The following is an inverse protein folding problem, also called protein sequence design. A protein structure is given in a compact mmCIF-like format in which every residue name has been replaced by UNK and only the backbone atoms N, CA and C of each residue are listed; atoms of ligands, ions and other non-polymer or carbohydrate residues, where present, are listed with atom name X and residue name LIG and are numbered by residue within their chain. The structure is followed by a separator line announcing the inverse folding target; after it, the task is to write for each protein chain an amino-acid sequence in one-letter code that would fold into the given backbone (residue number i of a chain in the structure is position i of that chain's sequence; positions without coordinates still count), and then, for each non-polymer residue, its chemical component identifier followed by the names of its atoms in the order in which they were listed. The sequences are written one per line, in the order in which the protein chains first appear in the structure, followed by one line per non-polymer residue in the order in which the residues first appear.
data_IF_812017259260
#
_entry.id   IF_812017259260
#
_cell.length_a   1.000
_cell.length_b   1.000
_cell.length_c   1.000
_cell.angle_alpha   90.00
_cell.angle_beta   90.00
_cell.angle_gamma   90.00
#
_symmetry.space_group_name_H-M   'P 1'
#
loop_
_entity.id
_entity.type
_entity.pdbx_description
1 polymer ?
#
# COMPACT_ATOMS: atom_id res chain seq x y z
N UNK A 1 -17.76 -47.02 59.83
CA UNK A 1 -17.11 -46.87 58.75
C UNK A 1 -17.72 -47.13 57.41
N UNK A 2 -17.76 -46.09 56.69
CA UNK A 2 -18.67 -45.86 55.69
C UNK A 2 -17.56 -45.35 54.58
N UNK A 3 -17.76 -46.39 53.21
CA UNK A 3 -16.49 -46.16 52.10
C UNK A 3 -16.71 -44.70 51.46
N UNK A 4 -15.18 -44.77 51.28
CA UNK A 4 -15.05 -43.27 50.10
C UNK A 4 -15.85 -43.67 49.06
N UNK A 5 -16.50 -42.39 48.30
CA UNK A 5 -16.48 -42.91 46.95
C UNK A 5 -15.57 -41.94 46.20
N UNK A 6 -14.75 -42.40 45.02
CA UNK A 6 -14.04 -42.29 44.18
C UNK A 6 -14.85 -41.09 43.33
N UNK A 7 -14.48 -39.98 43.05
CA UNK A 7 -15.22 -38.82 42.34
C UNK A 7 -14.08 -38.96 41.43
N UNK A 8 -14.37 -39.30 40.39
CA UNK A 8 -13.51 -39.09 38.54
C UNK A 8 -13.50 -37.44 38.47
N UNK A 9 -12.26 -37.13 37.89
CA UNK A 9 -11.58 -35.99 37.99
C UNK A 9 -12.32 -35.53 36.32
N UNK A 10 -13.23 -34.58 35.96
CA UNK A 10 -13.80 -34.27 34.50
C UNK A 10 -12.49 -33.99 33.50
N UNK A 11 -12.36 -34.82 32.53
CA UNK A 11 -12.18 -34.91 31.27
C UNK A 11 -11.65 -33.57 30.72
N UNK A 12 -10.75 -32.88 31.00
CA UNK A 12 -9.90 -31.82 30.39
C UNK A 12 -9.37 -32.19 28.98
N UNK A 13 -10.23 -32.37 27.89
CA UNK A 13 -9.76 -32.49 26.86
C UNK A 13 -10.20 -30.90 25.88
N UNK A 14 -9.60 -30.67 25.67
CA UNK A 14 -8.14 -29.72 24.33
C UNK A 14 -9.80 -29.04 23.86
N UNK A 15 -10.25 -28.18 24.01
CA UNK A 15 -11.23 -26.97 23.35
C UNK A 15 -9.30 -26.45 22.46
N UNK A 16 -8.84 -26.86 21.59
CA UNK A 16 -7.97 -26.18 20.84
C UNK A 16 -8.88 -24.47 20.91
N UNK A 17 -8.02 -23.57 21.92
CA UNK A 17 -8.47 -22.16 21.17
C UNK A 17 -8.09 -21.90 19.66
N UNK A 18 -9.23 -21.94 19.12
CA UNK A 18 -9.37 -21.09 18.07
C UNK A 18 -8.87 -19.84 17.93
N UNK A 19 -7.35 -19.35 17.22
CA UNK A 19 -6.62 -18.15 17.06
C UNK A 19 -7.17 -16.93 16.04
N UNK A 20 -8.42 -16.44 16.65
CA UNK A 20 -9.42 -15.82 15.61
C UNK A 20 -7.54 -14.81 15.03
N UNK A 21 -7.46 -14.74 14.36
CA UNK A 21 -6.41 -13.81 13.85
C UNK A 21 -7.84 -12.39 13.04
N UNK A 22 -6.97 -11.10 13.22
CA UNK A 22 -7.53 -10.04 12.94
C UNK A 22 -7.84 -10.22 11.51
N UNK A 23 -7.00 -10.34 10.95
CA UNK A 23 -7.16 -10.86 9.34
C UNK A 23 -8.14 -11.66 8.68
N UNK A 24 -8.63 -12.96 9.52
CA UNK A 24 -9.83 -13.47 9.35
C UNK A 24 -10.89 -12.67 8.39
N UNK A 25 -11.72 -13.58 6.90
CA UNK A 25 -12.55 -13.26 6.33
C UNK A 25 -12.21 -11.57 6.28
N UNK A 26 -11.54 -10.91 6.51
CA UNK A 26 -11.09 -9.47 5.41
C UNK A 26 -10.73 -9.20 3.97
N UNK A 27 -11.69 -8.56 3.38
CA UNK A 27 -11.31 -8.60 1.71
C UNK A 27 -10.68 -7.46 1.49
N UNK A 28 -9.83 -8.06 1.09
CA UNK A 28 -8.50 -6.39 0.85
C UNK A 28 -8.39 -6.40 -0.63
N UNK A 29 -9.16 -5.54 -1.48
CA UNK A 29 -8.81 -5.09 -2.48
C UNK A 29 -6.96 -4.36 -3.04
N UNK A 30 -6.34 -5.19 -3.63
CA UNK A 30 -4.77 -4.53 -3.49
C UNK A 30 -4.33 -4.08 -5.54
N UNK A 31 -4.55 -2.61 -5.38
CA UNK A 31 -4.44 -2.63 -7.00
C UNK A 31 -2.82 -2.40 -7.32
N UNK A 32 -2.49 -3.40 -8.38
CA UNK A 32 -0.75 -3.13 -8.71
C UNK A 32 -0.83 -4.70 -8.15
N UNK A 33 -1.31 -5.34 -7.86
CA UNK A 33 -1.34 -6.65 -7.21
C UNK A 33 -0.18 -7.63 -7.75
N UNK A 34 0.27 -7.73 -9.39
CA UNK A 34 0.51 -8.74 -9.62
C UNK A 34 2.22 -8.80 -9.73
N UNK A 35 3.04 -7.83 -9.26
CA UNK A 35 4.35 -7.96 -8.32
C UNK A 35 4.70 -6.86 -7.04
N UNK A 36 6.11 -7.22 -6.76
CA UNK A 36 6.29 -6.32 -5.98
C UNK A 36 5.49 -5.80 -4.82
N UNK A 37 5.50 -4.74 -3.77
CA UNK A 37 4.50 -4.28 -2.61
C UNK A 37 3.17 -5.34 -2.91
N UNK A 38 2.81 -4.86 -3.85
CA UNK A 38 1.10 -5.21 -3.79
C UNK A 38 0.99 -6.64 -4.10
N UNK A 39 1.87 -7.66 -4.62
CA UNK A 39 1.98 -8.94 -4.76
C UNK A 39 2.39 -9.60 -3.28
N UNK A 40 3.10 -8.88 -2.58
CA UNK A 40 3.96 -9.50 -1.08
C UNK A 40 2.64 -9.07 -0.12
N UNK A 41 1.87 -7.85 -0.24
CA UNK A 41 1.14 -7.83 0.67
C UNK A 41 -0.11 -8.64 0.87
N UNK A 42 -0.64 -9.17 -0.72
CA UNK A 42 -1.38 -10.10 -1.28
C UNK A 42 -0.73 -11.49 -0.24
N UNK A 43 0.03 -11.82 -0.33
CA UNK A 43 0.68 -13.59 0.05
C UNK A 43 0.18 -13.46 1.75
N UNK A 44 1.11 -12.04 2.58
CA UNK A 44 0.96 -12.24 3.59
C UNK A 44 -0.48 -12.12 4.17
N UNK A 45 -1.24 -11.11 3.48
CA UNK A 45 -2.86 -10.96 3.96
C UNK A 45 -3.74 -12.04 3.65
N UNK A 46 -3.22 -12.94 2.85
CA UNK A 46 -3.47 -14.38 2.73
C UNK A 46 -3.38 -15.67 3.53
N UNK A 47 -2.17 -15.52 3.88
CA UNK A 47 -1.63 -16.70 4.81
C UNK A 47 -2.21 -16.32 5.85
N UNK A 48 -2.50 -14.95 6.65
CA UNK A 48 -3.22 -14.51 7.39
C UNK A 48 -4.53 -14.75 7.94
N UNK A 49 -5.55 -15.33 6.91
CA UNK A 49 -7.11 -15.21 6.64
C UNK A 49 -7.77 -14.81 6.00
N UNK A 50 -7.09 -13.55 5.21
CA UNK A 50 -7.57 -12.70 4.49
C UNK A 50 -7.75 -12.93 3.45
N UNK A 51 -9.23 -12.60 2.38
CA UNK A 51 -9.48 -12.63 0.72
C UNK A 51 -8.87 -11.63 0.00
N UNK A 52 -7.73 -11.82 -0.27
CA UNK A 52 -7.10 -10.56 -1.35
C UNK A 52 -7.35 -10.54 -2.63
N UNK A 53 -8.16 -9.39 -3.01
CA UNK A 53 -8.28 -9.15 -4.24
C UNK A 53 -7.23 -8.36 -5.21
N UNK A 54 -6.65 -8.94 -6.15
CA UNK A 54 -6.04 -8.27 -6.54
C UNK A 54 -6.19 -7.76 -8.10
N UNK A 55 -5.62 -6.87 -8.48
CA UNK A 55 -6.11 -6.08 -9.81
C UNK A 55 -4.56 -5.46 -10.32
N UNK A 56 -4.63 -5.97 -11.62
CA UNK A 56 -3.34 -5.65 -12.35
C UNK A 56 -3.87 -5.41 -14.23
N UNK A 57 -2.83 -5.04 -14.73
CA UNK A 57 -3.35 -5.87 -16.10
C UNK A 57 -2.07 -6.31 -16.89
N UNK A 58 -1.29 -7.18 -16.12
CA UNK A 58 -0.60 -7.92 -16.94
C UNK A 58 -1.36 -9.65 -16.07
N UNK A 59 -2.09 -10.17 -16.72
CA UNK A 59 -2.83 -10.94 -16.38
C UNK A 59 -2.09 -12.34 -15.79
N UNK A 60 -0.96 -12.61 -16.60
CA UNK A 60 -0.47 -14.18 -16.50
C UNK A 60 0.19 -13.79 -15.08
N UNK A 61 1.18 -12.98 -14.55
CA UNK A 61 2.00 -12.29 -13.77
C UNK A 61 0.91 -12.46 -12.48
N UNK A 62 -0.46 -11.34 -12.63
CA UNK A 62 -1.38 -11.59 -11.87
C UNK A 62 -2.14 -12.92 -11.07
N UNK A 63 -2.38 -13.86 -11.89
CA UNK A 63 -3.05 -15.09 -11.61
C UNK A 63 -1.77 -16.09 -10.91
N UNK A 64 -0.78 -15.99 -11.36
CA UNK A 64 0.47 -16.59 -10.44
C UNK A 64 0.39 -15.74 -9.11
N UNK A 65 0.51 -14.60 -8.84
CA UNK A 65 0.39 -13.37 -7.82
C UNK A 65 -0.54 -14.26 -6.54
N UNK A 66 -2.24 -14.15 -7.29
CA UNK A 66 -2.86 -14.65 -6.68
C UNK A 66 -3.34 -16.49 -6.21
N UNK A 67 -2.70 -16.70 -7.10
CA UNK A 67 -2.41 -18.45 -6.57
C UNK A 67 -1.70 -18.32 -5.38
N UNK A 68 -0.56 -17.37 -5.22
CA UNK A 68 0.59 -17.94 -3.88
C UNK A 68 -0.33 -16.88 -2.48
N UNK A 69 -1.70 -16.23 -3.16
CA UNK A 69 -1.76 -15.30 -1.83
C UNK A 69 -2.91 -16.45 -1.14
N UNK A 70 -3.07 -17.54 -1.65
CA UNK A 70 -4.13 -18.44 -0.65
C UNK A 70 -5.37 -18.61 -1.71
N UNK A 71 -6.47 -19.51 -1.36
CA UNK A 71 -7.42 -20.59 -1.91
C UNK A 71 -8.72 -19.51 -2.36
N UNK A 72 -8.62 -18.62 -1.25
CA UNK A 72 -9.33 -17.05 -1.17
C UNK A 72 -9.25 -16.13 -1.97
N UNK A 73 -7.94 -16.04 -2.92
CA UNK A 73 -7.53 -14.81 -3.48
C UNK A 73 -7.94 -14.80 -4.76
N UNK A 74 -8.56 -13.66 -5.38
CA UNK A 74 -9.30 -13.11 -6.72
C UNK A 74 -8.33 -12.38 -7.11
N UNK A 75 -8.43 -12.66 -8.82
CA UNK A 75 -7.91 -11.73 -9.62
C UNK A 75 -8.38 -11.51 -10.49
N UNK A 76 -8.33 -9.81 -10.94
CA UNK A 76 -9.07 -9.17 -11.39
C UNK A 76 -8.00 -8.29 -12.87
N UNK A 77 -8.49 -8.29 -13.57
CA UNK A 77 -7.54 -7.93 -14.81
C UNK A 77 -7.98 -6.55 -15.30
N UNK A 78 -7.64 -5.69 -14.83
CA UNK A 78 -8.18 -3.89 -14.60
C UNK A 78 -6.58 -3.47 -14.91
N UNK A 79 -6.91 -1.86 -16.08
CA UNK A 79 -6.11 -0.65 -15.88
C UNK A 79 -6.45 0.10 -15.06
N UNK A 80 -5.84 0.41 -13.96
CA UNK A 80 -6.47 2.05 -12.60
C UNK A 80 -6.37 2.77 -13.35
N UNK A 81 -5.79 3.39 -14.25
CA UNK A 81 -6.22 4.77 -15.29
C UNK A 81 -7.76 5.01 -16.04
N UNK A 82 -8.01 4.00 -16.20
CA UNK A 82 -9.52 3.60 -16.74
C UNK A 82 -10.84 3.77 -15.91
N UNK A 83 -11.52 4.60 -15.06
CA UNK A 83 -12.41 4.23 -14.15
C UNK A 83 -13.86 3.44 -14.25
N UNK A 84 -14.23 3.16 -15.24
CA UNK A 84 -14.71 1.55 -15.36
C UNK A 84 -14.17 0.62 -15.01
N UNK A 85 -12.91 0.45 -15.49
CA UNK A 85 -12.37 -1.04 -15.02
C UNK A 85 -11.60 -0.73 -13.79
N UNK A 86 -11.81 0.11 -12.73
CA UNK A 86 -11.60 0.50 -11.65
C UNK A 86 -12.94 -0.27 -10.70
N UNK A 87 -14.16 0.24 -11.07
CA UNK A 87 -15.34 -0.11 -10.60
C UNK A 87 -15.92 -1.73 -11.16
N UNK A 88 -15.29 -2.18 -12.63
CA UNK A 88 -15.50 -3.66 -12.23
C UNK A 88 -14.40 -4.03 -11.07
N UNK A 89 -13.40 -3.61 -10.47
CA UNK A 89 -12.86 -4.57 -9.08
C UNK A 89 -13.88 -4.49 -8.27
N UNK A 90 -14.00 -3.36 -7.95
CA UNK A 90 -15.41 -3.38 -6.97
C UNK A 90 -16.45 -4.18 -7.01
N UNK A 91 -17.14 -3.98 -8.22
CA UNK A 91 -18.12 -5.28 -8.62
C UNK A 91 -17.61 -6.86 -8.38
N UNK A 92 -16.45 -6.79 -9.09
CA UNK A 92 -16.11 -8.70 -8.67
C UNK A 92 -15.88 -8.99 -7.33
N UNK A 93 -14.96 -8.02 -6.62
CA UNK A 93 -14.81 -7.95 -5.04
C UNK A 93 -16.43 -7.87 -4.33
N UNK A 94 -17.40 -7.46 -4.51
CA UNK A 94 -19.07 -7.43 -4.21
C UNK A 94 -19.78 -8.45 -4.60
N UNK A 95 -19.17 -9.11 -5.71
CA UNK A 95 -20.26 -9.83 -6.21
C UNK A 95 -19.51 -11.61 -5.50
N UNK A 96 -18.48 -11.12 -5.57
CA UNK A 96 -17.30 -12.71 -4.99
C UNK A 96 -17.81 -12.97 -3.49
N UNK A 97 -17.87 -11.80 -2.86
CA UNK A 97 -17.65 -11.77 -0.91
C UNK A 97 -18.75 -10.94 -0.53
N UNK A 98 -19.58 -10.14 -0.93
CA UNK A 98 -20.23 -9.39 -0.81
C UNK A 98 -19.91 -8.10 0.25
N UNK A 99 -18.48 -8.11 0.65
CA UNK A 99 -17.97 -6.81 0.99
C UNK A 99 -16.80 -6.38 0.58
N UNK A 100 -15.85 -5.08 0.84
CA UNK A 100 -14.88 -4.70 0.93
C UNK A 100 -14.35 -4.16 2.52
N UNK A 101 -13.74 -4.77 3.02
CA UNK A 101 -13.13 -4.31 4.28
C UNK A 101 -11.92 -3.47 4.55
N UNK A 102 -10.36 -3.49 3.26
CA UNK A 102 -9.72 -2.46 2.80
C UNK A 102 -9.33 -2.14 1.33
N UNK A 103 -9.17 -1.21 0.88
CA UNK A 103 -8.92 -0.83 -0.41
C UNK A 103 -7.15 -0.13 -0.50
N UNK A 104 -6.49 -1.03 -0.67
CA UNK A 104 -5.01 -0.60 -1.34
C UNK A 104 -4.38 -0.33 -2.83
N UNK A 105 -4.26 1.24 -2.63
CA UNK A 105 -4.00 2.24 -3.80
C UNK A 105 -2.52 1.64 -3.53
N UNK A 106 -2.34 0.58 -4.80
CA UNK A 106 -0.58 0.37 -4.86
C UNK A 106 -0.36 0.60 -5.95
N UNK A 107 -1.24 0.72 -6.90
CA UNK A 107 -0.64 0.39 -8.45
C UNK A 107 -0.25 2.08 -8.47
N UNK A 108 1.20 1.91 -8.96
CA UNK A 108 2.26 3.18 -9.60
C UNK A 108 2.99 2.82 -10.24
N UNK A 109 3.76 4.25 -11.03
CA UNK A 109 5.06 4.22 -11.78
C UNK A 109 6.27 5.44 -11.24
N UNK A 110 7.15 4.69 -11.93
CA UNK A 110 8.22 5.55 -11.73
C UNK A 110 8.69 6.48 -13.47
N UNK A 111 9.36 7.73 -12.78
CA UNK A 111 10.32 8.37 -13.98
C UNK A 111 11.33 8.70 -13.46
N UNK A 112 12.80 8.33 -14.53
CA UNK A 112 13.68 8.69 -14.43
C UNK A 112 14.37 10.39 -15.23
N UNK A 113 13.90 11.77 -14.81
CA UNK A 113 14.09 12.34 -15.85
C UNK A 113 13.85 13.68 -14.92
N UNK A 114 15.17 14.73 -14.89
CA UNK A 114 15.27 16.08 -14.20
C UNK A 114 13.77 16.87 -14.69
N UNK A 115 13.60 17.70 -14.18
CA UNK A 115 12.66 18.66 -13.81
C UNK A 115 12.46 19.68 -15.34
N UNK A 116 13.68 20.05 -15.81
CA UNK A 116 14.07 20.25 -16.95
C UNK A 116 13.91 19.92 -18.26
N UNK A 117 13.89 18.01 -17.93
CA UNK A 117 14.00 17.70 -19.43
C UNK A 117 12.61 16.97 -19.31
N UNK A 118 11.60 17.28 -18.28
CA UNK A 118 10.30 17.00 -18.60
C UNK A 118 9.29 17.60 -19.49
N UNK A 119 8.69 16.01 -20.59
CA UNK A 119 7.61 16.93 -21.07
C UNK A 119 6.57 16.43 -20.53
N UNK A 120 5.06 17.38 -21.19
CA UNK A 120 3.82 17.31 -20.29
C UNK A 120 3.20 16.15 -20.74
N UNK A 121 3.66 14.78 -21.72
CA UNK A 121 3.38 13.61 -21.32
C UNK A 121 3.94 12.53 -20.38
N UNK A 122 5.25 13.43 -20.10
CA UNK A 122 5.86 12.50 -18.80
C UNK A 122 4.89 12.91 -17.75
N UNK A 123 4.49 14.07 -17.52
CA UNK A 123 4.11 14.91 -15.94
C UNK A 123 2.60 14.17 -16.32
N UNK A 124 1.60 13.96 -17.21
CA UNK A 124 0.68 13.66 -17.09
C UNK A 124 0.45 12.36 -17.03
N UNK A 125 1.18 11.52 -17.45
CA UNK A 125 1.34 10.38 -17.32
C UNK A 125 1.55 9.83 -15.65
N UNK A 126 2.22 10.77 -15.07
CA UNK A 126 2.36 10.26 -13.50
C UNK A 126 1.25 10.89 -12.95
N UNK A 127 0.62 11.72 -13.33
CA UNK A 127 -0.66 12.12 -12.12
C UNK A 127 -1.29 11.44 -13.08
N UNK A 128 -1.93 10.79 -13.66
CA UNK A 128 -2.69 9.90 -14.38
C UNK A 128 -2.21 8.40 -13.48
N UNK A 129 -0.81 7.69 -13.76
CA UNK A 129 -1.18 6.55 -12.76
C UNK A 129 -0.85 6.75 -11.72
N UNK A 130 -0.33 7.94 -10.52
CA UNK A 130 -0.02 7.88 -9.21
C UNK A 130 -1.25 8.56 -8.55
N UNK A 131 -2.03 9.49 -9.02
CA UNK A 131 -3.29 10.24 -8.68
C UNK A 131 -4.47 9.84 -9.16
N UNK A 132 -4.34 9.91 -10.38
CA UNK A 132 -5.87 9.80 -11.20
C UNK A 132 -6.62 8.40 -10.55
N UNK A 133 -5.68 7.40 -10.80
CA UNK A 133 -6.18 6.13 -10.67
C UNK A 133 -6.17 5.90 -9.14
N UNK A 134 -5.49 6.00 -8.01
CA UNK A 134 -6.39 6.39 -6.78
C UNK A 134 -7.23 7.14 -6.15
N UNK A 135 -7.09 8.25 -7.08
CA UNK A 135 -8.73 9.00 -6.74
C UNK A 135 -9.75 7.99 -7.47
N UNK A 136 -9.55 7.69 -8.51
CA UNK A 136 -10.74 6.56 -8.93
C UNK A 136 -11.05 5.34 -8.04
N UNK A 137 -10.09 5.09 -7.46
CA UNK A 137 -10.38 3.57 -6.21
C UNK A 137 -11.16 4.48 -4.86
N UNK A 138 -10.54 5.61 -4.56
CA UNK A 138 -11.33 6.69 -3.48
C UNK A 138 -12.68 5.81 -3.96
N UNK A 139 -13.38 6.93 -5.20
CA UNK A 139 -14.69 7.04 -5.43
C UNK A 139 -14.75 5.97 -5.58
N UNK A 140 -14.30 5.27 -6.01
CA UNK A 140 -15.30 3.58 -6.33
C UNK A 140 -15.85 2.87 -5.07
N UNK A 141 -14.57 2.77 -4.38
CA UNK A 141 -15.00 1.87 -3.06
C UNK A 141 -15.79 2.66 -1.62
N UNK A 142 -15.79 4.28 -1.53
CA UNK A 142 -16.47 4.75 -0.71
C UNK A 142 -17.47 4.95 -0.40
N UNK A 143 -18.49 4.85 -1.79
CA UNK A 143 -20.47 5.00 -1.56
C UNK A 143 -20.17 3.34 -0.38
N UNK A 144 -19.80 2.08 -0.98
CA UNK A 144 -19.93 1.00 -0.47
C UNK A 144 -19.31 0.81 1.20
N UNK A 145 -18.29 1.65 1.39
CA UNK A 145 -17.41 1.64 2.73
C UNK A 145 -18.50 3.01 3.71
N UNK A 146 -19.27 3.60 3.68
CA UNK A 146 -20.03 4.63 3.62
C UNK A 146 -21.62 4.49 4.59
N UNK A 147 -22.13 3.31 2.99
CA UNK A 147 -23.03 2.42 2.88
C UNK A 147 -22.84 1.55 4.84
N UNK A 148 -21.91 0.88 4.88
CA UNK A 148 -21.32 0.17 6.04
C UNK A 148 -20.48 0.66 7.41
N UNK A 149 -20.96 2.30 7.02
CA UNK A 149 -19.82 2.96 8.05
C UNK A 149 -18.83 3.09 8.71
N UNK A 150 -18.07 1.35 7.97
CA UNK A 150 -16.90 1.56 8.19
C UNK A 150 -15.88 0.95 6.85
N UNK A 151 -14.79 1.24 6.96
CA UNK A 151 -13.75 0.73 6.05
C UNK A 151 -12.19 0.98 5.95
N UNK A 152 -11.31 0.87 5.51
CA UNK A 152 -10.04 1.69 5.67
C UNK A 152 -9.22 1.73 4.10
N UNK A 153 -9.07 3.06 3.65
CA UNK A 153 -8.42 2.72 2.67
C UNK A 153 -7.17 3.33 2.47
N UNK A 154 -6.28 2.44 2.34
CA UNK A 154 -4.27 3.01 1.89
C UNK A 154 -3.89 3.39 0.79
N UNK A 155 -3.25 4.30 1.03
CA UNK A 155 -2.26 4.85 -0.76
C UNK A 155 -0.95 4.56 -0.17
N UNK A 156 -0.14 3.36 -0.91
CA UNK A 156 1.12 3.93 -0.79
C UNK A 156 1.80 5.20 -1.98
N UNK A 157 2.35 6.06 -0.79
CA UNK A 157 2.91 7.13 -1.37
C UNK A 157 4.89 6.85 -1.59
N UNK A 158 5.65 7.77 -1.16
CA UNK A 158 6.78 7.30 -1.19
C UNK A 158 7.32 8.45 -0.11
N UNK A 159 8.70 7.71 0.71
CA UNK A 159 9.52 9.22 0.95
C UNK A 159 10.11 10.46 0.36
N UNK A 160 9.47 10.07 -0.69
CA UNK A 160 10.04 11.22 -2.25
C UNK A 160 8.61 12.05 -2.00
N UNK A 161 7.54 11.46 -1.35
CA UNK A 161 6.52 13.22 -1.53
C UNK A 161 6.44 13.77 -0.56
N UNK A 162 7.96 13.75 0.59
CA UNK A 162 8.15 14.77 1.69
C UNK A 162 9.98 15.22 1.12
N UNK A 163 10.89 14.53 0.40
CA UNK A 163 12.03 14.83 0.53
C UNK A 163 12.64 14.88 -0.86
N UNK A 164 13.46 15.51 -1.35
CA UNK A 164 13.59 15.22 -2.82
C UNK A 164 15.27 15.00 -2.98
N UNK A 165 15.11 13.24 -2.01
CA UNK A 165 16.61 12.39 -2.16
C UNK A 165 16.82 11.89 -3.43
N UNK A 166 15.95 12.16 -4.13
CA UNK A 166 16.52 11.54 -5.89
C UNK A 166 15.84 12.40 -7.05
N UNK A 167 16.43 13.69 -7.43
CA UNK A 167 15.96 15.29 -7.75
C UNK A 167 15.66 14.15 -9.43
N UNK A 168 16.27 13.22 -9.77
CA UNK A 168 15.70 12.51 -11.11
C UNK A 168 14.30 12.17 -11.32
N UNK A 169 13.69 11.80 -10.10
CA UNK A 169 12.28 11.05 -9.77
C UNK A 169 11.30 12.16 -9.47
N UNK A 170 12.16 13.86 -10.46
CA UNK A 170 10.77 14.85 -10.79
C UNK A 170 9.07 14.58 -10.74
N UNK A 171 8.61 14.40 -12.03
CA UNK A 171 7.76 14.05 -11.76
C UNK A 171 6.95 13.21 -10.84
N UNK A 172 7.75 11.89 -10.71
CA UNK A 172 6.76 11.15 -9.83
C UNK A 172 6.64 11.52 -8.00
N UNK A 173 8.11 12.21 -7.51
CA UNK A 173 7.96 12.87 -6.35
C UNK A 173 6.56 13.99 -6.29
N UNK A 174 6.57 14.77 -7.31
CA UNK A 174 5.51 15.63 -7.68
C UNK A 174 4.14 14.68 -7.57
N UNK A 175 3.85 13.70 -8.30
CA UNK A 175 2.55 12.70 -8.30
C UNK A 175 2.34 12.72 -6.78
N UNK A 176 3.50 11.82 -5.86
CA UNK A 176 3.41 11.45 -4.48
C UNK A 176 2.68 12.13 -3.47
N UNK A 177 3.33 13.97 -3.91
CA UNK A 177 3.36 15.18 -3.10
C UNK A 177 1.78 14.88 -3.47
N UNK A 178 1.12 15.35 -4.23
CA UNK A 178 -0.34 15.43 -4.59
C UNK A 178 -1.19 14.25 -3.90
N UNK A 179 -0.56 12.97 -4.17
CA UNK A 179 -1.63 11.70 -3.36
C UNK A 179 -1.79 11.88 -2.19
N UNK A 180 -0.57 12.70 -1.45
CA UNK A 180 -0.77 12.61 -0.19
C UNK A 180 -1.30 13.57 0.34
N UNK A 181 -1.65 14.93 -0.25
CA UNK A 181 -2.46 15.97 -0.15
C UNK A 181 -4.00 15.52 -0.39
N UNK A 182 -4.45 14.65 -1.04
CA UNK A 182 -5.73 14.11 -1.54
C UNK A 182 -6.44 12.94 -0.59
N UNK A 183 -4.99 12.31 0.34
CA UNK A 183 -5.33 11.01 0.77
C UNK A 183 -5.77 12.47 2.23
N UNK A 184 -4.80 13.19 2.85
CA UNK A 184 -4.93 14.07 3.95
C UNK A 184 -6.77 14.85 4.13
N UNK A 185 -6.66 15.52 2.55
CA UNK A 185 -8.21 16.02 2.46
C UNK A 185 -9.31 15.02 2.75
N UNK A 186 -8.84 13.63 2.26
CA UNK A 186 -10.14 12.82 2.36
C UNK A 186 -10.33 12.68 4.07
N UNK A 187 -9.43 12.24 4.88
CA UNK A 187 -9.49 12.30 6.12
C UNK A 187 -9.73 12.99 6.82
N UNK A 188 -9.80 14.58 6.37
CA UNK A 188 -11.06 15.43 7.16
C UNK A 188 -11.92 15.28 6.96
N UNK A 189 -12.29 14.97 5.20
CA UNK A 189 -13.76 15.26 4.80
C UNK A 189 -14.66 13.53 5.42
N UNK A 190 -13.57 12.87 5.68
CA UNK A 190 -14.68 11.72 6.49
C UNK A 190 -14.72 12.01 7.86
N UNK A 191 -14.12 12.95 8.78
CA UNK A 191 -13.77 12.76 10.19
C UNK A 191 -15.17 12.59 11.34
N UNK A 192 -16.13 13.56 10.87
CA UNK A 192 -17.24 14.00 11.23
C UNK A 192 -18.12 12.93 10.99
N UNK A 193 -17.88 12.24 10.19
CA UNK A 193 -19.73 11.83 9.58
C UNK A 193 -19.23 9.76 9.64
N UNK A 194 -18.09 10.08 9.29
CA UNK A 194 -17.50 8.78 8.89
C UNK A 194 -16.36 7.97 10.00
N UNK A 195 -16.12 8.38 11.29
CA UNK A 195 -14.93 8.30 12.06
C UNK A 195 -14.53 6.66 11.56
N UNK A 196 -14.96 6.18 11.34
CA UNK A 196 -14.55 4.47 11.20
C UNK A 196 -14.18 3.92 9.67
N UNK A 197 -14.41 5.12 9.06
CA UNK A 197 -13.77 4.59 7.58
C UNK A 197 -12.31 5.37 7.71
N UNK A 198 -11.27 4.62 7.88
CA UNK A 198 -9.73 5.43 8.04
C UNK A 198 -9.25 5.57 6.82
N UNK A 199 -8.39 6.44 6.83
CA UNK A 199 -7.53 6.48 5.66
C UNK A 199 -6.13 7.30 5.69
N UNK A 200 -4.77 6.12 5.40
CA UNK A 200 -4.02 5.81 5.62
C UNK A 200 -3.41 6.22 4.30
N UNK A 201 -1.92 6.96 4.59
CA UNK A 201 -0.45 6.45 4.09
C UNK A 201 0.12 6.16 4.43
N UNK A 202 1.06 4.88 2.98
CA UNK A 202 2.29 4.64 3.54
C UNK A 202 3.20 5.20 2.70
N UNK A 203 4.62 5.53 3.44
CA UNK A 203 5.50 6.16 2.64
C UNK A 203 7.03 5.36 2.56
N UNK A 204 7.17 4.39 2.03
CA UNK A 204 8.36 3.62 1.44
C UNK A 204 9.58 4.43 0.89
N UNK A 205 10.60 3.93 1.32
CA UNK A 205 11.82 4.32 0.94
C UNK A 205 12.30 3.53 -0.30
N UNK A 206 13.40 2.87 -0.71
CA UNK A 206 13.80 2.18 -1.62
C UNK A 206 13.73 0.59 -1.66
N UNK A 207 12.82 0.08 -2.58
CA UNK A 207 12.00 -1.30 -2.13
C UNK A 207 12.69 -2.38 -3.24
N UNK A 208 13.47 -3.43 -2.83
CA UNK A 208 13.61 -4.47 -3.67
C UNK A 208 12.99 -5.13 -4.45
N UNK A 209 12.57 -4.51 -5.53
CA UNK A 209 11.66 -4.43 -6.40
C UNK A 209 12.15 -4.38 -7.78
N UNK A 210 11.40 -4.30 -9.50
CA UNK A 210 11.09 -4.46 -10.23
C UNK A 210 10.89 -2.92 -10.76
N UNK A 211 10.83 -2.17 -9.98
CA UNK A 211 10.20 -0.43 -9.88
C UNK A 211 10.80 -0.01 -10.46
N UNK A 212 12.22 0.42 -10.04
CA UNK A 212 13.32 1.64 -10.95
C UNK A 212 13.49 1.15 -11.97
N UNK A 213 13.31 -0.61 -12.50
CA UNK A 213 13.65 -0.56 -13.96
C UNK A 213 12.38 -0.48 -15.27
N UNK A 214 11.24 -0.61 -14.20
CA UNK A 214 9.92 -0.32 -14.98
C UNK A 214 9.65 1.25 -14.64
N UNK A 215 10.31 2.27 -14.50
CA UNK A 215 10.73 3.56 -14.64
C UNK A 215 9.97 3.85 -16.02
N UNK A 216 9.43 4.91 -16.97
CA UNK A 216 9.42 5.64 -17.75
C UNK A 216 10.83 6.28 -17.52
N UNK A 217 11.65 6.29 -19.00
CA UNK A 217 12.87 6.66 -19.14
C UNK A 217 14.11 5.36 -18.22
N UNK A 218 13.54 4.30 -18.12
CA UNK A 218 14.61 3.23 -17.24
C UNK A 218 14.72 3.51 -15.82
N UNK A 219 15.87 3.36 -15.05
CA UNK A 219 16.15 3.37 -13.95
C UNK A 219 16.90 2.34 -13.15
N UNK A 220 17.78 2.13 -12.47
CA UNK A 220 18.30 1.81 -11.28
C UNK A 220 17.88 0.93 -11.12
N UNK A 221 18.16 -0.89 -11.38
CA UNK A 221 17.38 -2.00 -10.55
C UNK A 221 17.54 -1.90 -8.94
N UNK A 222 16.01 -1.22 -8.16
CA UNK A 222 16.49 -1.69 -7.41
C UNK A 222 16.51 -2.48 -5.92
N UNK A 223 16.75 -3.81 -6.53
CA UNK A 223 17.08 -5.19 -5.68
C UNK A 223 18.34 -5.19 -6.07
N UNK A 224 19.25 -4.40 -6.42
CA UNK A 224 20.71 -4.36 -6.28
C UNK A 224 21.55 -3.14 -5.41
N UNK A 225 20.53 -2.38 -5.11
CA UNK A 225 20.42 -1.05 -4.12
C UNK A 225 21.06 -2.14 -2.46
N UNK A 226 22.25 -1.63 -1.99
CA UNK A 226 22.83 -2.12 -0.68
C UNK A 226 21.59 -1.87 -0.09
N UNK A 227 20.80 -0.71 0.08
CA UNK A 227 20.41 0.04 1.20
C UNK A 227 18.15 -0.33 1.25
N UNK A 228 18.02 -1.03 0.02
CA UNK A 228 16.97 -1.24 -0.58
C UNK A 228 16.30 -2.53 0.31
N UNK A 229 15.04 -1.97 0.87
CA UNK A 229 14.28 -2.42 1.98
C UNK A 229 13.42 -3.72 1.46
N UNK A 230 14.09 -5.28 1.73
CA UNK A 230 12.73 -6.23 1.42
C UNK A 230 11.49 -5.70 1.06
N UNK A 231 11.03 -6.41 0.48
CA UNK A 231 9.42 -5.88 -0.34
C UNK A 231 8.73 -6.57 1.30
N UNK A 232 9.27 -8.11 1.71
CA UNK A 232 8.32 -8.14 3.22
C UNK A 232 8.32 -7.62 4.37
N UNK A 233 9.75 -6.63 4.31
CA UNK A 233 9.49 -5.60 5.48
C UNK A 233 8.13 -4.85 5.28
N UNK A 234 8.25 -4.21 4.41
CA UNK A 234 6.94 -3.09 3.26
C UNK A 234 5.64 -4.01 3.53
N UNK A 235 5.25 -5.46 3.33
CA UNK A 235 4.23 -5.94 3.28
C UNK A 235 4.06 -6.44 5.09
N UNK A 236 4.93 -6.31 5.93
CA UNK A 236 4.23 -6.48 7.13
C UNK A 236 3.84 -5.12 7.77
N UNK A 237 4.50 -4.36 7.85
CA UNK A 237 4.45 -2.37 7.67
C UNK A 237 2.48 -2.21 7.44
N UNK A 238 2.67 -2.86 6.46
CA UNK A 238 1.16 -2.41 5.75
C UNK A 238 -0.01 -3.38 6.25
N UNK A 239 0.24 -4.84 6.99
CA UNK A 239 -0.22 -5.48 7.50
C UNK A 239 -0.70 -4.94 8.98
N UNK A 240 0.32 -4.77 9.52
CA UNK A 240 0.20 -4.25 11.20
C UNK A 240 -0.52 -3.10 11.07
N UNK A 241 -0.87 -1.64 9.75
CA UNK A 241 -1.45 -0.81 9.71
C UNK A 241 -2.87 -1.04 9.35
N UNK A 242 -3.04 -2.27 9.03
CA UNK A 242 -4.33 -3.10 8.62
C UNK A 242 -5.16 -3.48 9.93
N UNK A 243 -4.43 -3.89 10.90
CA UNK A 243 -4.51 -3.89 12.09
C UNK A 243 -4.61 -2.97 13.12
N UNK A 244 -3.90 -2.23 12.83
CA UNK A 244 -3.56 -0.68 13.59
C UNK A 244 -3.87 0.69 12.85
N UNK A 245 -4.75 1.28 12.75
CA UNK A 245 -4.34 2.25 11.89
C UNK A 245 -4.41 3.80 12.28
N UNK A 246 -3.70 4.03 11.15
CA UNK A 246 -2.91 5.04 11.30
C UNK A 246 -2.77 5.95 10.39
N UNK A 247 -2.85 7.15 10.47
CA UNK A 247 -2.82 8.44 9.73
C UNK A 247 -1.46 8.23 8.19
N UNK A 248 -0.82 8.22 9.06
CA UNK A 248 0.61 7.73 8.14
C UNK A 248 1.71 6.93 9.06
N UNK A 249 2.24 6.14 8.11
CA UNK A 249 3.72 5.48 8.21
C UNK A 249 4.70 5.71 7.46
N UNK A 250 5.73 5.63 7.68
CA UNK A 250 7.16 5.28 7.05
C UNK A 250 7.56 3.90 7.11
N UNK A 251 8.00 3.08 6.64
CA UNK A 251 8.23 1.68 7.04
C UNK A 251 9.11 1.40 6.92
N UNK A 252 10.26 2.45 7.58
CA UNK A 252 11.46 2.12 8.03
C UNK A 252 11.27 3.92 9.44
N UNK A 253 11.75 3.84 10.63
CA UNK A 253 11.89 5.15 11.49
C UNK A 253 12.61 6.15 10.96
N UNK A 254 14.02 5.93 9.87
CA UNK A 254 15.15 6.72 10.34
C UNK A 254 14.38 7.57 8.82
N UNK A 255 13.46 7.25 8.29
CA UNK A 255 13.06 7.96 7.13
C UNK A 255 12.07 9.10 7.63
N UNK A 256 11.29 9.03 8.86
CA UNK A 256 10.31 10.12 9.49
C UNK A 256 11.27 10.56 10.08
N UNK A 257 12.50 10.20 10.93
CA UNK A 257 13.99 11.41 11.27
C UNK A 257 14.34 12.13 10.07
N UNK A 258 14.22 11.60 8.73
CA UNK A 258 15.12 12.73 7.96
C UNK A 258 14.16 13.15 7.27
N UNK A 259 12.93 13.40 7.20
CA UNK A 259 11.85 14.10 7.01
C UNK A 259 11.35 15.25 8.49
N UNK A 260 11.72 14.97 9.39
CA UNK A 260 11.79 15.25 10.35
C UNK A 260 12.93 16.88 10.13
N UNK A 261 14.22 15.98 10.41
CA UNK A 261 15.31 17.12 9.68
C UNK A 261 15.34 17.89 8.67
N UNK A 262 14.63 17.66 7.58
CA UNK A 262 14.73 18.30 6.37
C UNK A 262 13.95 19.83 6.31
N UNK A 263 12.08 19.50 7.36
CA UNK A 263 11.49 20.87 7.23
C UNK A 263 12.07 21.61 8.35
N UNK A 264 12.58 20.78 9.50
CA UNK A 264 13.08 21.52 10.99
C UNK A 264 14.45 22.66 10.62
N UNK A 265 15.06 22.37 9.08
CA UNK A 265 16.00 22.93 8.66
C UNK A 265 15.79 24.68 8.30
N UNK A 266 16.78 25.62 9.21
CA UNK A 266 16.41 27.17 8.54
C UNK A 266 16.27 27.27 7.04
N UNK A 267 17.28 26.27 6.96
CA UNK A 267 17.24 26.60 4.96
C UNK A 267 17.86 25.11 4.98
N UNK A 268 16.63 24.61 3.79
CA UNK A 268 16.74 23.77 3.03
C UNK A 268 17.71 23.04 2.40
N UNK A 269 18.14 24.57 1.05
CA UNK A 269 18.95 24.18 0.85
C UNK A 269 20.73 23.74 0.87
N UNK A 270 20.89 24.04 2.51
CA UNK A 270 21.89 23.69 3.12
C UNK A 270 22.25 22.17 2.90
N UNK A 271 20.95 21.35 3.40
CA UNK A 271 21.21 20.25 3.55
C UNK A 271 20.52 19.21 2.04
N UNK A 272 20.14 20.57 1.53
CA UNK A 272 20.51 19.02 -0.27
C UNK A 272 21.44 19.43 -0.63
N UNK A 273 22.58 20.21 -0.36
CA UNK A 273 24.16 20.45 -0.63
C UNK A 273 24.98 19.06 -0.28
N UNK A 274 24.10 18.60 0.99
CA UNK A 274 24.72 17.19 1.29
C UNK A 274 24.23 15.54 1.44
N UNK A 275 24.52 14.82 1.28
CA UNK A 275 24.64 13.36 1.55
C UNK A 275 23.61 13.24 1.90
N UNK A 276 22.07 12.69 1.32
CA UNK A 276 22.20 11.27 0.46
C UNK A 276 21.36 12.63 -0.90
N UNK A 277 21.17 13.86 -0.59
CA UNK A 277 20.91 14.74 -2.09
C UNK A 277 21.91 14.71 -3.19
N UNK A 278 23.17 14.44 -2.84
CA UNK A 278 24.07 14.87 -3.43
C UNK A 278 24.98 14.30 -3.49
N UNK A 279 25.61 13.21 -4.97
CA UNK A 279 26.46 11.76 -4.75
C UNK A 279 27.63 12.45 -4.04
N UNK A 280 28.17 11.20 -2.85
CA UNK A 280 29.33 11.39 -2.27
C UNK A 280 30.67 11.99 -3.72
N UNK A 281 31.13 12.87 -3.33
CA UNK A 281 32.70 13.35 -4.14
C UNK A 281 33.59 12.24 -4.44
N UNK A 282 33.95 11.97 -5.46
CA UNK A 282 34.86 10.72 -6.10
C UNK A 282 36.28 10.86 -5.43
#
# INVERSE_FOLDING_TARGET
MPAFGNEEAPDTRGAAAVTVHFMDDKVIVITGGSSGIGAAVAQLVGQKGAAPVLAARRERELRVAAAKSGPNALAVVADVTKRPEVQRIVDAALSRFGRIDVWINNAGRGISRPVAQLTDEDFDEMMRVNVKSALYGIQAVLPHMKERGRGHIINISSVLSRVPFASFRSAYSASKHALMSLTANLRVDLRAEFPDIHVSSVLPGVVATDFGLSARHGGPDSRQLPFAQPVEEVAQVIADLIEHPRAEVYTRPIYKQQVAAYYGAEDVAVIESQPPFVAPKP
#
